data_IF_013739594163
#
_entry.id   IF_013739594163
#
_cell.length_a   1.000
_cell.length_b   1.000
_cell.length_c   1.000
_cell.angle_alpha   90.00
_cell.angle_beta   90.00
_cell.angle_gamma   90.00
#
_symmetry.space_group_name_H-M   'P 1'
#
loop_
_entity.id
_entity.type
_entity.pdbx_description
1 polymer ?
#
# COMPACT_ATOMS: atom_id res chain seq x y z
N UNK A 1 -1.35 -18.63 23.30
CA UNK A 1 -0.29 -18.44 21.80
C UNK A 1 0.36 -17.41 21.27
N UNK A 2 0.57 -16.88 20.05
CA UNK A 2 1.58 -16.16 19.01
C UNK A 2 0.76 -15.18 19.59
N UNK A 3 -0.86 -14.82 19.49
CA UNK A 3 -1.81 -13.82 19.61
C UNK A 3 -1.52 -13.20 20.46
N UNK A 4 -2.02 -12.37 21.17
CA UNK A 4 -2.33 -11.59 21.88
C UNK A 4 -2.83 -10.18 21.63
N UNK A 5 -3.68 -10.17 22.93
CA UNK A 5 -4.74 -8.48 22.89
C UNK A 5 -4.21 -7.36 23.00
N UNK A 6 -4.43 -6.69 22.52
CA UNK A 6 -3.59 -5.08 22.44
C UNK A 6 -4.82 -4.16 22.36
N UNK A 7 -4.56 -3.26 23.91
CA UNK A 7 -5.65 -2.04 23.77
C UNK A 7 -5.03 -1.07 23.25
N UNK A 8 -6.10 -0.40 22.33
CA UNK A 8 -6.01 0.77 21.81
C UNK A 8 -6.57 2.06 22.71
N UNK A 9 -5.71 2.12 24.04
CA UNK A 9 -5.97 3.33 24.92
C UNK A 9 -4.95 4.20 24.04
N UNK A 10 -4.77 5.71 24.66
CA UNK A 10 -4.23 7.17 24.57
C UNK A 10 -3.81 6.79 23.72
N UNK A 11 -4.71 7.09 22.38
CA UNK A 11 -4.38 7.70 20.99
C UNK A 11 -3.30 8.89 20.66
N UNK A 12 -2.18 8.66 19.96
CA UNK A 12 -1.47 9.63 19.72
C UNK A 12 -1.52 10.25 18.24
N UNK A 13 -1.58 9.80 17.08
CA UNK A 13 -2.72 10.27 15.82
C UNK A 13 -3.21 9.69 15.03
N UNK A 14 -4.63 9.58 15.34
CA UNK A 14 -5.49 8.85 14.58
C UNK A 14 -5.50 8.75 13.32
N UNK A 15 -4.97 9.76 12.42
CA UNK A 15 -4.83 9.67 10.90
C UNK A 15 -3.91 9.07 10.67
N UNK A 16 -2.80 8.34 11.20
CA UNK A 16 -1.51 7.57 11.26
C UNK A 16 -2.03 6.02 11.54
N UNK A 17 -2.97 6.43 12.60
CA UNK A 17 -3.21 4.93 13.21
C UNK A 17 -2.19 4.82 14.39
N UNK A 18 -1.83 5.08 15.17
CA UNK A 18 -1.04 5.56 16.09
C UNK A 18 -2.03 5.72 17.65
N UNK A 19 -0.83 4.35 18.41
CA UNK A 19 -1.50 4.31 19.95
C UNK A 19 -0.85 4.05 20.96
N UNK A 20 -0.34 4.89 22.01
CA UNK A 20 0.48 4.38 23.05
C UNK A 20 0.91 2.90 23.22
N UNK A 21 -0.60 1.94 23.74
CA UNK A 21 -0.88 0.71 24.07
C UNK A 21 0.13 -0.40 23.17
N UNK A 22 -0.74 0.26 21.77
CA UNK A 22 0.52 -0.43 20.42
C UNK A 22 1.61 -0.21 20.63
N UNK A 23 1.97 1.08 20.64
CA UNK A 23 3.43 1.19 20.83
C UNK A 23 4.34 0.10 21.67
N UNK A 24 3.95 0.48 22.79
CA UNK A 24 4.43 -0.05 23.82
C UNK A 24 4.28 -1.97 23.89
N UNK A 25 3.54 -2.02 22.58
CA UNK A 25 3.09 -3.70 22.56
C UNK A 25 4.19 -4.34 21.62
N UNK A 26 4.48 -3.10 20.33
CA UNK A 26 5.85 -3.37 19.62
C UNK A 26 6.72 -3.42 19.79
N UNK A 27 7.47 -2.50 20.32
CA UNK A 27 8.87 -2.59 21.44
C UNK A 27 8.92 -3.35 22.15
N UNK A 28 7.91 -3.54 23.27
CA UNK A 28 8.28 -4.96 23.84
C UNK A 28 8.65 -6.31 23.08
N UNK A 29 7.46 -6.63 22.05
CA UNK A 29 7.67 -7.70 21.32
C UNK A 29 9.02 -7.92 20.09
N UNK A 30 9.28 -6.77 20.02
CA UNK A 30 10.50 -6.26 18.78
C UNK A 30 11.86 -6.42 19.24
N UNK A 31 11.89 -6.53 20.87
CA UNK A 31 12.99 -6.70 21.60
C UNK A 31 13.51 -5.00 21.57
N UNK A 32 12.75 -4.24 20.98
CA UNK A 32 12.97 -2.61 21.24
C UNK A 32 13.69 -2.29 19.79
N UNK A 33 13.50 -3.38 18.85
CA UNK A 33 14.23 -3.16 17.34
C UNK A 33 13.65 -2.45 16.71
N UNK A 34 12.02 -1.78 17.19
CA UNK A 34 10.99 -1.62 16.37
C UNK A 34 10.32 -0.89 18.06
N UNK A 35 10.45 0.69 17.86
CA UNK A 35 9.62 1.36 18.79
C UNK A 35 7.88 1.64 18.30
N UNK A 36 7.75 2.28 17.24
CA UNK A 36 6.72 2.43 16.47
C UNK A 36 6.54 1.79 15.12
N UNK A 37 5.61 1.91 15.01
CA UNK A 37 5.10 2.46 13.13
C UNK A 37 3.51 2.99 13.20
N UNK A 38 3.43 3.05 11.85
CA UNK A 38 2.04 3.59 11.47
C UNK A 38 1.07 2.91 10.68
N UNK A 39 0.15 2.46 11.68
CA UNK A 39 -0.72 1.66 10.71
C UNK A 39 -1.82 2.06 8.96
N UNK A 40 -1.46 3.34 8.98
CA UNK A 40 -2.02 3.58 7.43
C UNK A 40 -1.65 4.46 6.92
N UNK A 41 -0.17 4.55 7.62
CA UNK A 41 1.12 5.08 6.65
C UNK A 41 1.85 3.88 5.59
N UNK A 42 2.15 4.51 4.66
CA UNK A 42 3.42 3.55 3.70
C UNK A 42 4.41 4.86 4.04
N UNK A 43 4.51 5.70 3.91
CA UNK A 43 5.67 6.65 4.28
C UNK A 43 6.23 7.14 5.57
N UNK A 44 5.59 6.97 6.14
CA UNK A 44 5.69 7.27 7.66
C UNK A 44 5.66 6.32 8.60
N UNK A 45 7.21 5.98 9.07
CA UNK A 45 6.97 4.90 10.08
C UNK A 45 5.84 3.15 9.33
N UNK A 46 6.37 2.94 8.40
CA UNK A 46 5.44 1.67 8.19
C UNK A 46 5.61 0.50 8.53
N UNK A 47 4.76 -0.55 8.72
CA UNK A 47 4.97 -1.24 9.17
C UNK A 47 5.85 -2.33 8.76
N UNK A 48 7.03 -3.49 9.12
CA UNK A 48 7.64 -3.91 8.20
C UNK A 48 7.26 -4.98 7.67
N UNK A 49 7.60 -5.15 6.53
CA UNK A 49 7.29 -6.53 5.88
C UNK A 49 7.94 -8.02 6.17
N UNK A 50 7.21 -8.87 6.34
CA UNK A 50 7.47 -10.31 6.55
C UNK A 50 7.40 -11.11 5.06
N UNK A 51 7.88 -12.05 4.60
CA UNK A 51 8.11 -12.88 3.40
C UNK A 51 6.71 -13.62 3.30
N UNK A 52 5.53 -14.01 3.99
CA UNK A 52 4.40 -14.48 4.06
C UNK A 52 3.38 -13.61 3.13
N UNK A 53 3.81 -12.43 2.71
CA UNK A 53 2.58 -10.90 2.44
C UNK A 53 1.89 -11.65 1.13
N UNK A 54 0.71 -11.99 0.61
CA UNK A 54 0.32 -11.78 -0.02
C UNK A 54 -0.10 -10.23 -1.70
N UNK A 55 0.42 -9.73 -1.44
CA UNK A 55 0.79 -8.92 -1.96
C UNK A 55 1.64 -7.63 -1.48
N UNK A 56 2.58 -6.69 -1.99
CA UNK A 56 3.37 -5.88 -1.99
C UNK A 56 2.58 -4.29 -2.09
N UNK A 57 2.38 -3.21 -1.65
CA UNK A 57 2.36 -1.81 -2.07
C UNK A 57 4.34 -1.41 -2.34
N UNK A 58 3.58 -0.92 -3.46
CA UNK A 58 5.47 0.16 -3.60
C UNK A 58 4.83 1.34 -4.34
N UNK A 59 5.59 2.71 -3.44
CA UNK A 59 5.43 3.81 -3.95
C UNK A 59 5.99 3.86 -5.43
N UNK A 60 5.30 5.06 -6.41
CA UNK A 60 5.91 5.41 -7.63
C UNK A 60 6.06 6.59 -7.65
N UNK A 61 7.17 6.90 -7.97
CA UNK A 61 7.17 8.48 -7.31
C UNK A 61 6.93 9.73 -8.89
N UNK A 62 7.10 9.62 -10.35
CA UNK A 62 6.72 9.58 -11.52
C UNK A 62 5.48 9.58 -11.51
N UNK A 63 4.88 9.00 -11.05
CA UNK A 63 3.20 8.37 -10.80
C UNK A 63 2.38 9.00 -9.65
N UNK A 64 3.49 9.40 -8.93
CA UNK A 64 2.39 9.99 -7.81
C UNK A 64 1.77 9.17 -6.74
N UNK A 65 2.27 7.72 -7.14
CA UNK A 65 0.98 6.84 -6.59
C UNK A 65 1.58 5.61 -6.07
N UNK A 66 0.79 4.53 -5.95
CA UNK A 66 0.90 3.11 -5.35
C UNK A 66 0.94 2.19 -6.11
N UNK A 67 1.85 1.23 -6.55
CA UNK A 67 1.75 0.05 -7.16
C UNK A 67 1.63 -1.14 -6.08
N UNK A 68 0.52 -2.12 -6.62
CA UNK A 68 0.28 -3.62 -5.63
C UNK A 68 0.51 -4.43 -6.85
N UNK A 69 2.06 -5.55 -6.09
CA UNK A 69 2.15 -6.91 -7.22
C UNK A 69 1.89 -8.20 -5.93
N UNK A 70 0.75 -8.51 -6.73
CA UNK A 70 0.20 -9.93 -6.04
C UNK A 70 1.95 -11.10 -6.01
N UNK A 71 1.57 -11.92 -4.99
CA UNK A 71 2.68 -12.73 -5.13
C UNK A 71 2.35 -13.98 -6.57
N UNK A 72 1.11 -14.39 -7.10
CA UNK A 72 1.31 -15.41 -7.94
C UNK A 72 1.57 -13.80 -9.61
N UNK A 73 2.08 -12.87 -9.26
CA UNK A 73 2.62 -12.37 -10.61
C UNK A 73 3.76 -12.37 -11.16
N UNK A 74 4.15 -13.33 -11.69
CA UNK A 74 5.66 -13.53 -11.80
C UNK A 74 6.30 -12.19 -13.24
N UNK A 75 5.44 -11.49 -13.68
CA UNK A 75 5.91 -10.37 -14.45
C UNK A 75 6.65 -9.12 -13.60
N UNK A 76 7.50 -8.38 -14.52
CA UNK A 76 8.34 -6.81 -14.12
C UNK A 76 6.80 -6.02 -13.72
N UNK A 77 7.25 -5.10 -12.79
CA UNK A 77 5.72 -3.99 -12.54
C UNK A 77 7.03 -2.52 -12.89
N UNK A 78 5.65 -1.50 -12.45
CA UNK A 78 6.49 -0.64 -12.55
C UNK A 78 7.65 -0.27 -11.90
N UNK A 79 7.91 -0.29 -10.77
CA UNK A 79 8.89 -0.03 -9.91
C UNK A 79 10.79 -0.86 -10.46
N UNK A 80 10.57 -1.47 -11.64
CA UNK A 80 11.56 -1.87 -11.82
C UNK A 80 11.94 -3.33 -11.41
N UNK A 81 10.90 -3.93 -10.89
CA UNK A 81 11.22 -5.27 -10.10
C UNK A 81 9.88 -6.39 -9.86
N UNK A 82 10.03 -7.61 -10.21
CA UNK A 82 9.22 -8.89 -10.05
C UNK A 82 8.85 -9.04 -8.17
N UNK A 83 8.40 -9.76 -7.98
CA UNK A 83 7.31 -9.58 -6.42
C UNK A 83 8.11 -10.33 -5.65
N UNK A 84 9.34 -11.45 -5.84
CA UNK A 84 10.28 -11.64 -5.72
C UNK A 84 11.14 -11.20 -4.99
N UNK A 85 11.77 -10.51 -5.78
CA UNK A 85 12.93 -9.15 -6.12
C UNK A 85 12.38 -7.66 -5.21
N UNK A 86 11.27 -7.65 -5.26
CA UNK A 86 10.72 -6.46 -3.75
C UNK A 86 11.03 -7.29 -2.70
N UNK A 87 10.05 -8.60 -2.79
CA UNK A 87 10.32 -9.09 -1.19
C UNK A 87 11.92 -9.41 -0.37
N UNK A 88 12.60 -9.78 -1.90
CA UNK A 88 14.23 -9.78 -0.92
C UNK A 88 14.78 -8.70 -0.71
N UNK A 89 14.54 -7.95 -1.04
CA UNK A 89 14.83 -6.40 -0.47
C UNK A 89 14.33 -5.28 0.11
N UNK A 90 12.82 -6.02 0.71
CA UNK A 90 12.22 -5.14 1.66
C UNK A 90 11.69 -6.00 2.58
N UNK A 91 11.85 -7.00 3.17
CA UNK A 91 12.03 -7.56 4.22
C UNK A 91 12.44 -7.96 4.92
N UNK A 92 12.03 -8.00 6.36
CA UNK A 92 13.00 -7.72 7.62
C UNK A 92 11.84 -7.19 8.63
N UNK A 93 12.84 -6.66 9.66
CA UNK A 93 12.56 -6.20 11.13
C UNK A 93 12.28 -5.18 10.68
N UNK A 94 12.91 -4.03 9.98
CA UNK A 94 13.02 -2.79 10.08
C UNK A 94 11.95 -2.15 8.92
N UNK A 95 11.40 -1.32 9.17
CA UNK A 95 10.58 -0.02 8.36
C UNK A 95 11.12 0.40 7.59
N UNK A 96 10.67 0.08 5.99
CA UNK A 96 11.40 0.29 4.75
C UNK A 96 9.88 1.55 4.23
N UNK A 97 10.05 2.94 4.12
CA UNK A 97 9.56 4.19 3.36
C UNK A 97 9.52 3.60 2.34
N UNK A 98 8.06 3.51 2.04
CA UNK A 98 7.57 3.67 0.18
C UNK A 98 7.24 2.15 -0.07
N UNK A 99 7.32 1.23 1.16
CA UNK A 99 6.82 -0.52 0.62
C UNK A 99 6.17 -0.77 1.86
N UNK A 100 4.96 -1.14 1.73
CA UNK A 100 4.62 -2.27 2.58
C UNK A 100 3.53 -3.65 2.14
N UNK A 101 4.52 -4.48 2.43
CA UNK A 101 3.50 -6.28 2.27
C UNK A 101 2.04 -6.00 3.00
N UNK A 102 1.09 -6.87 2.60
CA UNK A 102 -0.48 -6.74 3.03
C UNK A 102 -1.22 -7.67 2.37
N UNK A 103 -2.34 -8.41 2.72
CA UNK A 103 -3.41 -9.43 2.14
C UNK A 103 -3.85 -8.37 1.17
N UNK A 104 -4.22 -9.49 0.23
CA UNK A 104 -5.19 -8.96 -0.94
C UNK A 104 -6.50 -8.37 -0.31
N UNK A 105 -7.20 -8.82 0.54
CA UNK A 105 -8.54 -8.07 0.92
C UNK A 105 -7.72 -6.63 2.02
N UNK A 106 -6.72 -6.22 2.21
CA UNK A 106 -6.43 -5.23 3.05
C UNK A 106 -6.74 -3.63 2.07
N UNK A 107 -6.49 -4.07 0.58
CA UNK A 107 -6.36 -3.08 -0.48
C UNK A 107 -8.02 -2.46 -0.60
N UNK A 108 -8.88 -3.52 0.20
CA UNK A 108 -10.45 -2.94 -0.11
C UNK A 108 -11.16 -2.60 1.00
N UNK A 109 -9.79 -2.20 2.72
CA UNK A 109 -10.21 -1.53 3.96
C UNK A 109 -10.16 -0.16 3.97
N UNK A 110 -11.37 0.28 4.30
CA UNK A 110 -11.43 2.19 4.40
C UNK A 110 -10.07 2.69 5.07
N UNK A 111 -9.46 1.61 5.66
CA UNK A 111 -8.14 2.42 6.66
C UNK A 111 -7.01 2.27 5.53
N UNK A 112 -6.98 1.79 4.52
CA UNK A 112 -5.90 0.89 4.06
C UNK A 112 -5.18 2.55 3.06
N UNK A 113 -4.20 2.75 3.46
CA UNK A 113 -3.49 3.54 3.41
C UNK A 113 -3.82 4.95 3.64
N UNK A 114 -4.90 5.18 4.59
CA UNK A 114 -6.03 6.39 4.36
C UNK A 114 -4.70 7.90 4.95
N UNK A 115 -3.67 7.43 5.65
CA UNK A 115 -3.13 8.71 5.88
C UNK A 115 -1.81 9.15 4.55
N UNK A 116 -2.25 8.62 3.47
CA UNK A 116 -1.52 8.96 2.41
C UNK A 116 -2.55 9.15 1.22
N UNK A 117 -3.42 9.13 1.50
CA UNK A 117 -4.75 8.90 0.54
C UNK A 117 -5.48 7.50 -0.10
N UNK A 118 -5.25 6.79 0.51
CA UNK A 118 -5.67 5.63 0.16
C UNK A 118 -5.72 5.20 -0.91
N UNK A 119 -7.27 4.51 -1.32
CA UNK A 119 -7.62 3.64 -2.54
C UNK A 119 -7.37 4.58 -3.27
N UNK A 120 -7.31 5.90 -3.72
CA UNK A 120 -6.80 7.01 -4.55
C UNK A 120 -5.65 7.00 -4.76
N UNK A 121 -4.74 6.66 -4.52
CA UNK A 121 -3.47 6.67 -4.89
C UNK A 121 -2.48 4.91 -5.63
N UNK A 122 -3.88 4.01 -5.49
CA UNK A 122 -3.62 2.98 -6.41
C UNK A 122 -3.76 3.25 -7.96
N UNK A 123 -2.53 3.25 -8.82
CA UNK A 123 -2.17 3.55 -9.96
C UNK A 123 -1.43 2.25 -10.86
N UNK A 124 -1.54 1.22 -10.20
CA UNK A 124 -1.31 0.27 -11.10
C UNK A 124 -1.59 -1.58 -10.30
N UNK A 125 -2.35 -2.50 -10.80
CA UNK A 125 -2.16 -3.73 -10.25
C UNK A 125 -2.41 -4.69 -11.38
N UNK A 126 -1.84 -5.74 -10.92
CA UNK A 126 -1.74 -6.95 -11.90
C UNK A 126 -3.46 -7.38 -12.10
N UNK A 127 -4.18 -7.44 -13.83
CA UNK A 127 -5.10 -7.99 -14.09
C UNK A 127 -5.75 -8.39 -13.37
N UNK A 128 -5.60 -9.86 -13.03
CA UNK A 128 -6.01 -10.65 -12.25
C UNK A 128 -6.36 -10.02 -10.78
N UNK A 129 -5.49 -9.95 -10.21
CA UNK A 129 -5.54 -9.00 -8.89
C UNK A 129 -7.14 -7.97 -8.96
N UNK A 130 -7.51 -7.53 -10.23
CA UNK A 130 -8.10 -6.21 -10.07
C UNK A 130 -9.13 -7.11 -10.28
N UNK A 131 -9.36 -8.26 -11.22
CA UNK A 131 -10.37 -9.34 -11.20
C UNK A 131 -10.81 -10.02 -9.96
N UNK A 132 -10.00 -10.20 -9.14
CA UNK A 132 -10.28 -10.96 -7.98
C UNK A 132 -11.26 -10.03 -7.02
N UNK A 133 -10.60 -9.00 -6.90
CA UNK A 133 -10.88 -8.21 -5.65
C UNK A 133 -12.13 -7.00 -5.90
N UNK A 134 -12.48 -6.91 -7.47
CA UNK A 134 -13.46 -5.57 -8.15
C UNK A 134 -14.45 -5.76 -7.46
N UNK A 135 -15.69 -6.56 -6.59
CA UNK A 135 -16.85 -6.46 -5.58
C UNK A 135 -16.18 -5.42 -4.53
N UNK A 136 -15.35 -5.93 -3.41
CA UNK A 136 -14.97 -5.31 -2.43
C UNK A 136 -14.35 -4.02 -3.24
N UNK A 137 -13.96 -4.10 -4.22
CA UNK A 137 -13.25 -2.85 -4.63
C UNK A 137 -14.21 -1.59 -4.80
N UNK A 138 -15.41 -2.02 -5.74
CA UNK A 138 -16.03 -1.15 -5.94
C UNK A 138 -17.01 -0.63 -4.95
N UNK A 139 -17.59 -1.50 -3.78
CA UNK A 139 -17.90 -0.90 -2.48
C UNK A 139 -17.31 -0.02 -1.68
N UNK A 140 -16.00 0.24 -2.00
CA UNK A 140 -14.92 0.77 -1.16
C UNK A 140 -14.78 1.99 -2.31
N UNK A 141 -14.59 1.92 -3.37
CA UNK A 141 -14.90 3.04 -4.22
C UNK A 141 -15.72 4.01 -3.94
N UNK A 142 -17.44 3.58 -4.40
CA UNK A 142 -18.17 4.39 -4.08
C UNK A 142 -18.31 5.17 -2.79
N UNK A 143 -17.90 4.12 -1.46
CA UNK A 143 -18.05 5.31 -0.56
C UNK A 143 -16.77 6.68 -0.56
N UNK A 144 -16.08 5.97 -1.05
CA UNK A 144 -15.00 7.67 -1.42
C UNK A 144 -15.03 8.33 -2.55
N UNK A 145 -16.36 8.34 -3.00
CA UNK A 145 -17.13 9.25 -4.07
C UNK A 145 -15.93 9.56 -5.49
N UNK A 146 -15.33 8.33 -5.62
CA UNK A 146 -14.42 8.76 -7.31
C UNK A 146 -14.95 7.32 -7.65
N UNK A 147 -15.99 7.85 -8.90
CA UNK A 147 -16.53 6.88 -9.70
C UNK A 147 -15.78 6.52 -10.73
N UNK A 148 -15.90 4.89 -11.10
CA UNK A 148 -14.58 4.80 -11.86
C UNK A 148 -13.42 4.20 -11.87
N UNK A 149 -12.77 4.96 -9.93
CA UNK A 149 -11.36 4.48 -10.10
C UNK A 149 -10.83 3.17 -10.67
N UNK A 150 -11.27 1.82 -10.65
CA UNK A 150 -11.04 0.61 -10.94
C UNK A 150 -10.31 0.84 -12.37
N UNK A 151 -11.18 1.52 -12.68
CA UNK A 151 -10.94 1.59 -14.70
C UNK A 151 -9.97 2.21 -14.83
N UNK A 152 -9.53 3.08 -14.30
CA UNK A 152 -8.07 4.39 -14.39
C UNK A 152 -7.35 3.66 -13.71
N UNK A 153 -7.04 2.36 -13.00
CA UNK A 153 -6.30 1.58 -12.97
C UNK A 153 -5.00 0.99 -13.93
N UNK A 154 -4.02 1.21 -13.94
CA UNK A 154 -2.89 0.46 -15.29
C UNK A 154 -2.98 -1.01 -14.73
N UNK A 155 -2.77 -1.70 -15.68
CA UNK A 155 -2.25 -3.37 -15.42
C UNK A 155 -1.01 -3.31 -16.43
N UNK A 156 -1.03 -5.02 -16.24
CA UNK A 156 0.65 -5.16 -17.19
C UNK A 156 0.07 -4.73 -18.68
N UNK A 157 -1.03 -4.71 -19.24
CA UNK A 157 -1.70 -4.94 -20.05
C UNK A 157 -1.44 -3.05 -20.99
N UNK A 158 -1.12 -2.36 -19.52
CA UNK A 158 -1.14 -1.04 -20.25
C UNK A 158 0.39 -0.54 -20.09
N UNK A 159 1.07 -1.04 -19.24
CA UNK A 159 2.72 -1.36 -18.97
C UNK A 159 3.33 -1.67 -17.69
N UNK A 160 4.30 -2.14 -17.96
CA UNK A 160 5.43 -2.31 -16.79
C UNK A 160 6.38 -1.25 -16.30
N UNK A 161 6.58 -0.40 -16.76
CA UNK A 161 7.65 1.04 -16.19
C UNK A 161 6.42 2.06 -15.89
N UNK A 162 6.75 2.80 -14.88
CA UNK A 162 6.56 3.93 -14.59
C UNK A 162 6.13 5.48 -16.30
N UNK A 163 6.90 5.31 -16.89
CA UNK A 163 7.22 5.56 -18.15
C UNK A 163 5.60 4.94 -19.17
N UNK A 164 6.02 4.11 -19.24
CA UNK A 164 4.59 3.38 -20.32
C UNK A 164 3.01 3.68 -19.70
N UNK A 165 2.99 3.87 -18.14
CA UNK A 165 1.54 4.13 -17.48
C UNK A 165 1.19 5.09 -17.59
N UNK A 166 2.14 6.02 -17.21
CA UNK A 166 2.21 7.63 -17.07
C UNK A 166 1.49 8.19 -18.09
N UNK A 167 1.18 7.97 -19.41
CA UNK A 167 0.42 8.53 -20.22
C UNK A 167 -0.85 8.07 -20.25
N UNK A 168 -0.94 6.83 -19.80
CA UNK A 168 -2.56 6.15 -19.56
C UNK A 168 -3.18 6.95 -18.25
N UNK A 169 -2.62 7.28 -17.23
CA UNK A 169 -2.70 8.25 -16.13
C UNK A 169 -3.38 9.01 -16.36
N UNK A 170 -2.33 10.04 -17.23
CA UNK A 170 -3.17 11.22 -17.49
C UNK A 170 -3.89 11.26 -18.42
N UNK A 171 -4.42 10.34 -19.54
CA UNK A 171 -5.73 10.46 -20.35
C UNK A 171 -6.91 10.22 -19.70
N UNK A 172 -6.82 9.15 -18.47
CA UNK A 172 -7.84 9.11 -17.91
C UNK A 172 -8.23 9.74 -16.20
N UNK A 173 -7.36 10.81 -17.06
CA UNK A 173 -7.39 12.12 -15.38
C UNK A 173 -7.10 11.24 -13.92
N UNK A 174 -6.17 10.62 -13.84
CA UNK A 174 -6.04 9.51 -12.40
C UNK A 174 -5.76 10.45 -11.36
N UNK A 175 -6.60 10.23 -10.42
CA UNK A 175 -6.72 11.09 -9.01
C UNK A 175 -5.15 11.02 -8.62
N UNK A 176 -4.48 10.63 -8.39
CA UNK A 176 -3.19 10.17 -7.66
C UNK A 176 -2.41 11.77 -7.88
N UNK A 177 -2.19 12.04 -9.30
CA UNK A 177 -1.03 13.06 -10.14
C UNK A 177 -2.20 13.90 -9.75
N UNK A 178 -2.87 14.33 -9.63
CA UNK A 178 -3.39 15.79 -8.60
C UNK A 178 -3.57 16.02 -7.36
N UNK A 179 -3.17 15.24 -6.34
CA UNK A 179 -3.10 15.34 -4.87
C UNK A 179 -1.44 15.49 -4.40
N UNK A 180 -1.61 15.92 -3.61
CA UNK A 180 -0.11 16.10 -2.90
C UNK A 180 1.02 15.12 -3.00
N UNK A 181 1.75 15.66 -3.29
CA UNK A 181 3.02 15.11 -3.13
C UNK A 181 3.36 13.87 -2.29
N UNK A 182 3.58 12.60 -2.74
CA UNK A 182 3.83 11.49 -1.70
C UNK A 182 5.04 11.22 -1.09
N UNK A 183 6.27 12.13 -1.83
CA UNK A 183 7.57 12.28 -0.86
C UNK A 183 7.72 13.44 -1.33
N UNK A 184 7.69 14.33 0.42
CA UNK A 184 8.36 15.58 0.48
C UNK A 184 9.71 15.65 0.41
N UNK A 185 10.06 16.19 -0.48
CA UNK A 185 11.85 16.56 -0.44
C UNK A 185 12.52 17.84 0.40
#
# INVERSE_FOLDING_TARGET
GPNKPIIKDNPIDLRLGQWQGVNDFIKKSSQGKTEYYNLYSIMDKPMPTCEWVECISVVLPLCNGIMIADKDYTGMTPCGMDFKTIIDNTKGELDTPGFMGHSRYNITQRKYLSADGGIKRIVWMPKFLKIDIRDKFSNTVDKAGIQDLFDRIADENTGTSEEEILPFLKAVNHPALSMKPLIQL
#
